data_IF_806377453505
#
_entry.id   IF_806377453505
#
_cell.length_a   1.000
_cell.length_b   1.000
_cell.length_c   1.000
_cell.angle_alpha   90.00
_cell.angle_beta   90.00
_cell.angle_gamma   90.00
#
_symmetry.space_group_name_H-M   'P 1'
#
loop_
_entity.id
_entity.type
_entity.pdbx_description
1 polymer ?
#
# COMPACT_ATOMS: atom_id res chain seq x y z
N UNK A 1 5.66 -16.42 13.23
CA UNK A 1 6.13 -14.56 13.15
C UNK A 1 7.90 -14.63 13.11
N UNK A 2 8.14 -13.75 12.65
CA UNK A 2 9.98 -13.08 12.11
C UNK A 2 10.46 -12.75 13.47
N UNK A 3 9.58 -12.68 14.17
CA UNK A 3 10.51 -11.85 15.27
C UNK A 3 10.54 -12.28 16.42
N UNK A 4 9.68 -14.03 16.45
CA UNK A 4 9.89 -15.00 17.75
C UNK A 4 11.35 -15.12 17.90
N UNK A 5 11.51 -15.29 19.32
CA UNK A 5 12.71 -15.13 19.44
C UNK A 5 13.64 -14.02 19.11
N UNK A 6 13.22 -12.55 18.88
CA UNK A 6 14.14 -11.56 18.85
C UNK A 6 14.44 -10.88 20.24
N UNK A 7 16.29 -10.93 20.55
CA UNK A 7 16.92 -10.74 21.58
C UNK A 7 17.68 -8.81 21.50
N UNK A 8 17.22 -8.44 20.23
CA UNK A 8 17.91 -7.17 19.97
C UNK A 8 19.57 -7.68 19.78
N UNK A 9 20.25 -8.92 20.01
CA UNK A 9 21.34 -8.93 19.41
C UNK A 9 21.46 -9.18 17.83
N UNK A 10 22.72 -8.41 17.07
CA UNK A 10 23.40 -8.53 16.01
C UNK A 10 22.92 -9.57 15.07
N UNK A 11 23.16 -10.46 15.61
CA UNK A 11 22.46 -12.01 14.58
C UNK A 11 21.09 -11.88 14.69
N UNK A 12 20.35 -11.68 15.65
CA UNK A 12 18.74 -11.68 15.54
C UNK A 12 18.37 -10.39 14.46
N UNK A 13 18.70 -9.53 14.61
CA UNK A 13 18.96 -8.09 13.18
C UNK A 13 19.11 -8.84 11.82
N UNK A 14 20.15 -9.30 12.16
CA UNK A 14 20.68 -9.99 10.76
C UNK A 14 19.59 -10.84 9.89
N UNK A 15 19.07 -11.85 11.24
CA UNK A 15 17.99 -13.04 10.61
C UNK A 15 16.86 -12.19 9.94
N UNK A 16 16.01 -10.96 11.08
CA UNK A 16 14.94 -10.79 10.58
C UNK A 16 15.38 -9.92 9.27
N UNK A 17 16.20 -8.80 8.95
CA UNK A 17 16.09 -8.73 7.78
C UNK A 17 16.20 -9.23 6.71
N UNK A 18 17.37 -10.69 6.61
CA UNK A 18 17.54 -11.49 5.57
C UNK A 18 16.36 -12.14 5.38
N UNK A 19 14.97 -12.27 6.26
CA UNK A 19 13.60 -12.88 6.11
C UNK A 19 12.92 -12.13 5.48
N UNK A 20 13.38 -10.31 5.85
CA UNK A 20 12.29 -9.45 5.33
C UNK A 20 13.20 -9.17 4.17
N UNK A 21 13.78 -9.26 3.62
CA UNK A 21 14.71 -9.09 2.25
C UNK A 21 14.24 -10.60 1.50
N UNK A 22 13.89 -11.45 1.87
CA UNK A 22 13.38 -12.85 1.26
C UNK A 22 11.69 -12.60 0.95
N UNK A 23 11.01 -11.77 1.65
CA UNK A 23 9.72 -11.46 1.19
C UNK A 23 9.37 -10.33 0.46
N UNK A 24 10.45 -9.18 0.72
CA UNK A 24 10.24 -7.95 -0.13
C UNK A 24 10.92 -8.77 -1.86
N UNK A 25 11.92 -9.77 -2.08
CA UNK A 25 12.17 -10.19 -3.00
C UNK A 25 11.36 -11.25 -4.05
N UNK A 26 10.39 -11.82 -2.59
CA UNK A 26 9.70 -12.40 -3.43
C UNK A 26 8.19 -12.02 -4.14
N UNK A 27 7.92 -10.79 -3.71
CA UNK A 27 6.80 -9.37 -3.59
C UNK A 27 7.31 -8.84 -5.21
N UNK A 28 8.11 -8.61 -5.54
CA UNK A 28 8.70 -7.93 -6.52
C UNK A 28 8.88 -9.08 -7.66
N UNK A 29 9.28 -10.22 -7.47
CA UNK A 29 9.57 -11.15 -8.60
C UNK A 29 8.41 -11.99 -9.47
N UNK A 30 7.39 -12.28 -7.86
CA UNK A 30 6.49 -12.89 -8.30
C UNK A 30 5.33 -12.32 -8.47
N UNK A 31 5.22 -10.99 -8.18
CA UNK A 31 4.47 -9.82 -8.91
C UNK A 31 2.99 -10.37 -7.83
N UNK A 32 1.48 -9.12 -8.08
CA UNK A 32 0.54 -9.47 -7.23
C UNK A 32 0.37 -9.52 -5.53
N UNK A 33 1.74 -9.67 -5.06
CA UNK A 33 1.69 -9.41 -3.54
C UNK A 33 2.17 -8.24 -3.05
N UNK A 34 1.85 -8.02 -1.93
CA UNK A 34 2.69 -7.07 -1.35
C UNK A 34 2.36 -7.26 0.46
N UNK A 35 4.33 -7.23 0.45
CA UNK A 35 4.82 -7.22 2.10
C UNK A 35 4.60 -6.45 3.30
N UNK A 36 3.57 -6.91 4.26
CA UNK A 36 3.81 -6.28 5.41
C UNK A 36 4.68 -6.36 6.55
N UNK A 37 5.86 -5.25 6.63
CA UNK A 37 6.58 -5.85 7.75
C UNK A 37 6.48 -4.86 9.06
N UNK A 38 7.32 -5.86 10.15
CA UNK A 38 7.19 -5.32 11.45
C UNK A 38 8.08 -4.82 11.85
N UNK A 39 8.62 -3.58 12.20
CA UNK A 39 9.89 -3.38 13.53
C UNK A 39 9.73 -4.10 14.64
N UNK A 40 10.86 -4.56 14.54
CA UNK A 40 11.22 -5.23 15.98
C UNK A 40 10.80 -4.65 17.25
N UNK A 41 10.06 -5.29 18.60
CA UNK A 41 9.76 -4.41 19.52
C UNK A 41 10.63 -4.27 20.48
N UNK A 42 10.31 -3.18 21.25
CA UNK A 42 11.24 -2.12 22.53
C UNK A 42 11.85 -1.70 21.75
N UNK A 43 11.41 -1.14 20.06
CA UNK A 43 12.18 -0.14 20.08
C UNK A 43 11.68 1.46 20.67
N UNK A 44 12.23 2.14 20.46
CA UNK A 44 11.77 3.93 20.61
C UNK A 44 12.02 4.30 19.18
N UNK A 45 11.51 5.43 19.39
CA UNK A 45 11.20 6.31 17.95
C UNK A 45 12.18 5.94 17.19
N UNK A 46 13.72 6.80 17.71
CA UNK A 46 15.00 6.68 17.16
C UNK A 46 15.19 5.95 16.57
N UNK A 47 15.42 4.29 17.40
CA UNK A 47 15.37 3.29 17.00
C UNK A 47 14.31 2.90 15.98
N UNK A 48 13.49 2.69 16.10
CA UNK A 48 12.99 2.56 14.79
C UNK A 48 13.45 3.57 13.41
N UNK A 49 13.84 4.45 13.83
CA UNK A 49 14.65 5.08 12.09
C UNK A 49 15.74 4.65 12.27
N UNK A 50 16.57 4.24 13.25
CA UNK A 50 17.81 3.83 12.83
C UNK A 50 17.63 2.27 11.71
N UNK A 51 16.16 1.27 12.39
CA UNK A 51 15.60 0.20 11.86
C UNK A 51 15.52 0.36 10.78
N UNK A 52 15.44 0.97 9.78
CA UNK A 52 14.41 1.89 8.99
C UNK A 52 15.64 2.00 7.81
N UNK A 53 16.65 2.45 8.16
CA UNK A 53 17.56 3.18 7.78
C UNK A 53 18.97 1.63 7.87
N UNK A 54 18.70 0.49 8.74
CA UNK A 54 19.46 -0.63 8.70
C UNK A 54 19.12 -1.71 7.75
N UNK A 55 17.55 -1.76 7.66
CA UNK A 55 17.10 -2.53 6.24
C UNK A 55 17.29 -2.61 5.16
N UNK A 56 17.12 -0.53 5.06
CA UNK A 56 17.75 -0.36 3.38
C UNK A 56 16.84 -0.51 2.43
N UNK A 57 15.89 -1.16 2.76
CA UNK A 57 14.80 -1.37 1.65
C UNK A 57 14.03 0.01 0.37
N UNK A 58 14.16 -0.45 -0.43
CA UNK A 58 13.78 0.66 -1.54
C UNK A 58 12.61 0.12 -2.44
N UNK A 59 11.82 -0.32 -1.98
CA UNK A 59 10.68 -0.56 -2.64
C UNK A 59 9.20 -0.42 -2.60
N UNK A 60 8.66 -0.47 -3.52
CA UNK A 60 7.16 0.30 -3.20
C UNK A 60 6.04 -1.09 -3.23
N UNK A 61 6.34 -2.25 -3.06
CA UNK A 61 6.26 -3.45 -2.63
C UNK A 61 5.80 -3.88 -1.34
N UNK A 62 6.46 -3.07 -0.23
CA UNK A 62 6.22 -3.53 1.04
C UNK A 62 6.27 -2.21 2.00
N UNK A 63 5.44 -2.06 2.80
CA UNK A 63 5.46 -1.44 4.43
C UNK A 63 5.55 -1.47 5.43
N UNK A 64 6.36 -0.95 6.60
CA UNK A 64 6.66 -1.10 7.60
C UNK A 64 5.74 -0.72 8.46
N UNK A 65 5.63 -0.86 9.35
CA UNK A 65 4.49 -0.61 10.37
C UNK A 65 5.24 -0.76 11.98
N UNK A 66 4.96 0.41 12.63
CA UNK A 66 5.31 0.27 14.34
C UNK A 66 4.50 0.32 15.13
N UNK A 67 4.12 1.35 16.27
CA UNK A 67 4.82 -0.13 17.11
C UNK A 67 4.13 -1.22 17.22
N UNK A 68 4.94 -2.26 18.72
CA UNK A 68 4.07 -3.48 18.25
C UNK A 68 2.50 -3.07 19.41
N UNK A 69 1.47 -4.00 19.01
CA UNK A 69 0.16 -3.96 19.62
C UNK A 69 0.17 -4.73 20.77
N UNK A 70 -0.49 -3.83 21.99
CA UNK A 70 -0.74 -5.06 23.21
C UNK A 70 -2.39 -5.48 22.78
N UNK A 71 -2.46 -6.82 23.20
CA UNK A 71 -4.08 -7.08 23.02
C UNK A 71 -4.27 -8.83 23.94
N UNK A 72 -5.13 -8.79 24.26
CA UNK A 72 -6.13 -9.80 25.59
C UNK A 72 -5.49 -11.21 24.97
N UNK A 73 -4.83 -12.06 25.69
CA UNK A 73 -4.07 -12.97 25.83
C UNK A 73 -5.20 -13.74 26.46
N UNK A 74 -5.63 -14.71 25.00
CA UNK A 74 -6.83 -15.93 25.82
C UNK A 74 -5.65 -17.36 25.32
N UNK A 75 -4.71 -18.02 25.63
CA UNK A 75 -4.06 -18.88 25.57
C UNK A 75 -4.12 -19.53 26.50
N UNK A 76 -4.21 -19.33 27.84
CA UNK A 76 -4.34 -19.93 28.87
C UNK A 76 -3.31 -19.92 30.09
N UNK A 77 -2.20 -19.40 29.18
CA UNK A 77 -0.60 -19.51 30.45
C UNK A 77 -0.17 -18.24 31.22
N UNK A 78 -1.36 -17.49 31.77
CA UNK A 78 -1.54 -16.62 33.14
C UNK A 78 -1.56 -15.46 32.89
N UNK A 79 -1.21 -15.28 32.00
CA UNK A 79 -0.83 -13.77 31.68
C UNK A 79 -2.37 -13.18 30.53
N UNK A 80 -3.06 -12.00 31.14
CA UNK A 80 -3.85 -11.65 30.47
C UNK A 80 -3.86 -10.90 29.52
N UNK A 81 -2.35 -10.86 28.85
CA UNK A 81 -2.50 -10.02 27.77
C UNK A 81 -1.02 -10.22 26.95
N UNK A 82 -0.50 -9.70 25.54
CA UNK A 82 0.50 -9.98 25.10
C UNK A 82 0.84 -9.06 23.87
N UNK A 83 2.19 -8.74 24.14
CA UNK A 83 2.50 -8.02 23.08
C UNK A 83 2.78 -9.03 21.01
N UNK A 84 1.92 -8.14 20.34
CA UNK A 84 1.76 -8.94 18.69
C UNK A 84 2.54 -8.23 17.91
N UNK A 85 3.16 -8.12 17.01
CA UNK A 85 3.71 -7.56 15.89
C UNK A 85 2.22 -7.13 15.18
N UNK A 86 2.45 -5.95 14.30
CA UNK A 86 0.98 -4.86 13.78
C UNK A 86 0.74 -5.85 12.46
N UNK A 87 1.41 -6.23 11.81
CA UNK A 87 1.37 -7.41 10.38
C UNK A 87 -0.49 -8.29 10.02
N UNK A 88 -0.49 -8.51 11.43
CA UNK A 88 -1.43 -9.42 11.09
C UNK A 88 -2.27 -8.77 11.01
N UNK A 89 -2.94 -7.45 12.27
CA UNK A 89 -3.79 -6.49 12.66
C UNK A 89 -3.78 -5.65 11.28
N UNK A 90 -2.77 -5.74 10.73
CA UNK A 90 -2.53 -4.76 9.28
C UNK A 90 -3.44 -5.55 8.07
N UNK A 91 -3.12 -6.46 8.00
CA UNK A 91 -3.49 -7.72 7.05
C UNK A 91 -5.28 -7.56 7.26
N UNK A 92 -5.73 -7.88 8.58
CA UNK A 92 -7.26 -7.55 8.92
C UNK A 92 -7.64 -6.18 8.20
N UNK A 93 -7.10 -5.01 8.31
CA UNK A 93 -7.19 -3.31 7.85
C UNK A 93 -7.50 -3.45 6.99
N UNK A 94 -6.25 -4.34 5.82
CA UNK A 94 -6.37 -4.24 4.94
C UNK A 94 -7.86 -4.74 4.13
N UNK A 95 -7.90 -6.28 4.34
CA UNK A 95 -8.99 -6.59 3.80
C UNK A 95 -10.20 -6.22 4.20
N UNK A 96 -10.26 -5.42 5.44
CA UNK A 96 -11.66 -4.89 6.28
C UNK A 96 -11.72 -3.22 4.82
N UNK A 97 -10.99 -2.85 4.82
CA UNK A 97 -10.74 -1.39 4.22
C UNK A 97 -11.39 -1.66 2.24
N UNK A 98 -10.89 -2.85 2.10
CA UNK A 98 -10.94 -2.97 0.77
C UNK A 98 -12.46 -3.23 -0.04
N UNK A 99 -13.06 -4.36 1.31
CA UNK A 99 -14.30 -5.03 1.45
C UNK A 99 -15.47 -3.59 1.17
N UNK A 100 -15.15 -2.57 2.56
CA UNK A 100 -15.97 -1.66 2.71
C UNK A 100 -15.57 -0.30 2.04
N UNK A 101 -14.69 -0.16 1.24
CA UNK A 101 -14.50 1.45 0.64
C UNK A 101 -13.15 1.09 -0.77
N UNK A 102 -13.26 -0.19 -1.04
CA UNK A 102 -11.86 -0.50 -1.68
C UNK A 102 -10.93 0.18 -1.81
N UNK A 103 -9.88 -1.01 -3.16
CA UNK A 103 -8.39 -1.21 -2.67
C UNK A 103 -7.85 0.10 -2.73
N UNK A 104 -8.46 1.70 -3.59
CA UNK A 104 -7.93 2.83 -3.86
C UNK A 104 -8.27 3.44 -2.50
N UNK A 105 -8.64 3.18 -1.19
CA UNK A 105 -8.67 3.50 0.04
C UNK A 105 -7.48 3.31 0.34
N UNK A 106 -6.88 4.23 1.06
CA UNK A 106 -5.51 4.22 2.30
C UNK A 106 -5.83 3.44 3.62
N UNK A 107 -5.68 2.62 3.63
CA UNK A 107 -5.19 1.09 5.06
C UNK A 107 -4.77 2.11 6.26
N UNK A 108 -5.05 3.84 6.34
CA UNK A 108 -4.71 4.18 7.30
C UNK A 108 -6.00 5.62 7.86
N UNK A 109 -5.58 5.80 8.93
CA UNK A 109 -6.84 6.64 9.99
C UNK A 109 -8.13 5.16 10.30
N UNK A 110 -7.46 4.48 10.21
CA UNK A 110 -8.41 3.08 10.88
C UNK A 110 -8.54 2.12 12.17
N UNK A 111 -9.25 2.10 12.76
CA UNK A 111 -9.23 1.46 13.97
C UNK A 111 -8.70 0.43 14.12
N UNK A 112 -7.69 -0.10 15.23
CA UNK A 112 -6.77 -1.11 15.52
C UNK A 112 -7.78 -2.11 16.09
N UNK A 113 -8.84 -2.61 15.51
CA UNK A 113 -9.27 -3.35 16.37
C UNK A 113 -9.52 -4.87 17.58
N UNK A 114 -9.48 -4.77 18.48
CA UNK A 114 -8.91 -5.82 19.60
C UNK A 114 -7.66 -4.91 19.86
N UNK A 115 -6.97 -4.58 19.66
CA UNK A 115 -6.20 -3.57 20.90
C UNK A 115 -6.52 -3.27 21.85
N UNK A 116 -5.46 -3.47 22.79
CA UNK A 116 -5.80 -3.18 24.04
C UNK A 116 -5.23 -1.63 24.65
N UNK A 117 -3.66 -1.94 23.97
CA UNK A 117 -2.59 -0.68 24.05
C UNK A 117 -1.65 -0.92 22.99
N UNK A 118 -0.85 0.37 23.21
CA UNK A 118 0.50 0.19 22.12
C UNK A 118 1.68 -0.06 23.05
N UNK A 119 2.92 -1.01 22.85
CA UNK A 119 3.85 -0.92 23.16
C UNK A 119 4.83 0.34 23.37
N UNK A 120 4.77 1.12 22.60
CA UNK A 120 5.02 2.72 22.71
C UNK A 120 4.13 3.73 22.38
N UNK A 121 3.90 5.06 23.60
CA UNK A 121 2.48 5.95 23.31
C UNK A 121 3.76 7.35 21.98
N UNK A 122 3.27 6.92 20.91
CA UNK A 122 4.20 8.42 19.64
C UNK A 122 3.14 9.64 20.19
N UNK A 123 3.91 10.48 20.27
CA UNK A 123 3.72 11.71 20.18
C UNK A 123 4.25 12.43 18.66
N UNK A 124 3.26 13.34 18.23
CA UNK A 124 3.42 13.86 17.02
C UNK A 124 4.66 14.37 16.04
N UNK A 125 5.62 14.62 17.14
CA UNK A 125 7.16 14.93 16.45
C UNK A 125 7.77 13.96 15.43
N UNK A 126 7.59 12.74 17.06
CA UNK A 126 8.31 11.54 16.70
C UNK A 126 7.36 10.80 14.93
N UNK A 127 6.02 11.17 15.24
CA UNK A 127 6.02 10.67 13.73
C UNK A 127 5.97 11.46 12.71
N UNK A 128 6.11 12.63 13.09
CA UNK A 128 6.70 13.79 11.87
C UNK A 128 7.99 13.53 11.46
N UNK A 129 9.17 12.24 12.02
CA UNK A 129 10.70 12.13 12.06
C UNK A 129 10.49 10.68 11.26
N UNK A 130 9.50 9.59 11.54
CA UNK A 130 9.52 8.75 10.79
C UNK A 130 8.73 8.56 9.95
N UNK A 131 7.57 9.15 9.21
CA UNK A 131 6.19 9.20 8.05
C UNK A 131 7.16 9.74 7.13
N UNK A 132 8.29 10.52 6.94
CA UNK A 132 9.06 10.91 6.12
C UNK A 132 9.82 9.65 5.36
N UNK A 133 10.28 8.68 6.22
CA UNK A 133 11.06 7.24 5.81
C UNK A 133 10.02 5.95 5.43
N UNK A 134 8.97 6.44 5.36
CA UNK A 134 7.99 5.23 5.23
C UNK A 134 8.20 4.41 6.51
N UNK A 135 8.06 4.90 7.69
CA UNK A 135 7.79 4.14 8.71
C UNK A 135 6.26 4.70 9.29
N UNK A 136 5.09 3.46 8.89
CA UNK A 136 3.53 4.08 9.46
C UNK A 136 3.57 3.47 10.58
N UNK A 137 3.06 4.29 11.59
CA UNK A 137 2.67 4.74 12.77
C UNK A 137 1.58 4.10 12.92
N UNK A 138 1.48 3.30 13.98
CA UNK A 138 -0.09 2.94 15.03
C UNK A 138 0.01 4.08 16.14
N UNK A 139 -0.86 4.80 16.28
CA UNK A 139 -1.07 5.46 17.51
C UNK A 139 -2.46 5.61 18.29
N UNK A 140 -2.29 5.39 19.27
CA UNK A 140 -3.80 6.40 20.17
C UNK A 140 -3.96 7.90 20.03
N UNK A 141 -5.27 7.77 20.35
CA UNK A 141 -5.88 9.45 20.37
C UNK A 141 -6.85 9.54 20.99
N UNK A 142 -6.84 10.10 22.07
CA UNK A 142 -8.20 10.39 22.95
C UNK A 142 -9.05 10.76 22.76
N UNK A 143 -10.63 10.18 23.14
CA UNK A 143 -11.77 9.90 22.14
C UNK A 143 -11.75 8.98 20.80
N UNK A 144 -10.88 8.78 20.34
CA UNK A 144 -10.77 8.45 18.70
C UNK A 144 -10.28 6.49 18.75
N UNK A 145 -9.67 6.08 20.00
CA UNK A 145 -8.91 5.22 20.13
C UNK A 145 -7.48 4.58 19.45
N UNK A 146 -7.30 3.78 18.93
CA UNK A 146 -6.00 3.20 18.65
C UNK A 146 -5.98 3.39 16.73
N UNK A 147 -5.39 3.63 16.46
CA UNK A 147 -5.23 4.35 15.17
C UNK A 147 -4.01 3.61 14.38
N UNK A 148 -4.25 2.84 12.79
CA UNK A 148 -3.11 3.12 11.70
C UNK A 148 -3.14 4.81 11.43
N UNK A 149 -1.76 5.25 11.67
CA UNK A 149 -1.79 6.38 11.04
C UNK A 149 -0.48 6.69 10.40
N UNK A 150 -0.47 5.61 9.57
CA UNK A 150 0.25 5.78 8.09
C UNK A 150 0.07 5.25 7.34
N UNK A 151 -0.02 5.23 5.86
CA UNK A 151 -0.02 4.99 4.30
C UNK A 151 1.08 4.73 3.36
N UNK A 152 2.21 4.67 3.53
CA UNK A 152 3.35 4.55 2.77
C UNK A 152 3.68 3.61 2.20
N UNK A 153 4.54 2.84 1.49
CA UNK A 153 5.29 2.01 0.97
C UNK A 153 6.34 2.59 1.35
N UNK A 154 7.17 1.24 1.86
CA UNK A 154 9.46 1.51 1.23
C UNK A 154 9.40 2.27 0.08
N UNK A 155 8.88 2.97 -0.47
CA UNK A 155 9.60 3.70 -2.02
C UNK A 155 9.99 5.08 -1.76
N UNK A 156 11.62 5.18 -2.26
CA UNK A 156 11.54 6.96 -2.63
C UNK A 156 10.78 7.18 -4.03
N UNK A 157 10.53 6.82 -4.43
CA UNK A 157 9.81 7.42 -5.73
C UNK A 157 8.42 7.68 -5.31
N UNK A 158 8.11 9.32 -5.58
CA UNK A 158 6.98 9.96 -5.59
C UNK A 158 5.32 8.93 -6.14
N UNK A 159 5.47 8.91 -7.05
CA UNK A 159 4.70 7.69 -7.86
C UNK A 159 4.15 6.77 -6.66
N UNK A 160 4.94 6.08 -6.07
CA UNK A 160 4.73 4.86 -5.57
C UNK A 160 4.42 5.14 -4.10
N UNK A 161 4.73 5.97 -3.44
CA UNK A 161 4.47 6.86 -2.23
C UNK A 161 3.40 6.12 -1.37
N UNK A 162 2.26 5.60 -1.67
CA UNK A 162 1.37 5.42 -0.94
C UNK A 162 0.61 3.85 -1.15
N UNK A 163 0.45 3.17 -0.16
CA UNK A 163 0.40 1.69 -0.39
C UNK A 163 -1.48 1.57 -1.47
N UNK A 164 -2.47 2.13 -1.29
CA UNK A 164 -3.55 1.51 -1.82
C UNK A 164 -2.93 2.37 -3.34
N UNK A 165 -2.20 3.00 -3.69
CA UNK A 165 -1.84 3.26 -5.27
C UNK A 165 -1.14 1.89 -5.58
N UNK A 166 -0.14 1.67 -4.78
CA UNK A 166 0.34 0.25 -5.29
C UNK A 166 -0.29 -0.80 -5.48
N UNK A 167 -1.08 -1.29 -4.47
CA UNK A 167 -1.79 -2.40 -3.95
C UNK A 167 -2.85 -2.08 -5.44
N UNK A 168 -3.44 -1.36 -5.46
CA UNK A 168 -4.84 -0.97 -6.64
C UNK A 168 -3.86 -1.44 -7.91
N UNK A 169 -2.63 -0.85 -8.67
CA UNK A 169 -2.15 -1.65 -9.23
C UNK A 169 -2.01 -3.06 -9.91
N UNK A 170 -1.46 -3.59 -8.16
CA UNK A 170 -1.31 -4.99 -7.97
C UNK A 170 -2.90 -5.65 -8.53
N UNK A 171 -3.77 -5.16 -7.93
CA UNK A 171 -5.44 -5.69 -7.94
C UNK A 171 -5.46 -5.80 -9.79
N UNK A 172 -5.15 -4.66 -10.32
CA UNK A 172 -5.67 -4.11 -11.57
C UNK A 172 -4.87 -5.30 -12.52
N UNK A 173 -3.00 -5.49 -12.14
CA UNK A 173 -3.20 -6.29 -13.19
C UNK A 173 -3.16 -7.87 -12.90
N UNK A 174 -2.96 -8.20 -11.49
CA UNK A 174 -3.68 -9.80 -11.41
C UNK A 174 -5.48 -9.98 -12.26
N UNK A 175 -6.21 -8.85 -12.17
CA UNK A 175 -7.15 -9.35 -12.71
C UNK A 175 -7.25 -9.19 -14.23
N UNK A 176 -6.53 -8.31 -14.55
CA UNK A 176 -5.91 -8.65 -15.84
C UNK A 176 -5.31 -9.44 -16.55
N UNK A 177 -4.30 -10.33 -15.66
CA UNK A 177 -4.34 -11.33 -16.07
C UNK A 177 -5.36 -12.29 -16.10
N UNK A 178 -5.82 -12.85 -15.19
CA UNK A 178 -6.76 -14.04 -14.41
C UNK A 178 -7.66 -13.90 -16.43
N UNK A 179 -8.23 -12.06 -16.22
CA UNK A 179 -9.26 -11.67 -16.87
C UNK A 179 -8.91 -12.35 -18.94
N UNK A 180 -7.94 -12.19 -19.15
CA UNK A 180 -7.21 -12.46 -20.42
C UNK A 180 -6.45 -13.75 -20.27
N UNK A 181 -6.79 -14.71 -19.57
CA UNK A 181 -6.52 -16.03 -19.58
C UNK A 181 -6.58 -16.32 -21.19
N UNK A 182 -8.55 -16.51 -21.67
CA UNK A 182 -8.93 -16.57 -22.89
C UNK A 182 -8.09 -16.12 -24.28
N UNK A 183 -7.03 -14.78 -24.44
CA UNK A 183 -6.55 -14.64 -25.44
C UNK A 183 -5.11 -15.75 -25.65
N UNK A 184 -4.58 -17.05 -24.80
CA UNK A 184 -3.51 -16.93 -25.13
C UNK A 184 -3.90 -17.99 -26.87
N UNK A 185 -3.37 -18.31 -27.42
CA UNK A 185 -3.45 -19.40 -28.59
C UNK A 185 -4.45 -18.35 -29.17
N UNK A 186 -4.91 -17.59 -29.03
CA UNK A 186 -5.64 -17.10 -30.53
C UNK A 186 -5.55 -16.42 -31.49
N UNK A 187 -6.09 -16.15 -32.53
CA UNK A 187 -5.41 -15.70 -34.00
C UNK A 187 -4.60 -14.41 -33.54
N UNK A 188 -3.61 -14.08 -33.60
CA UNK A 188 -3.08 -12.29 -33.28
C UNK A 188 -3.60 -11.04 -34.45
N UNK A 189 -4.54 -10.62 -34.15
CA UNK A 189 -5.52 -10.14 -35.13
C UNK A 189 -6.18 -9.32 -34.75
N UNK A 190 -6.51 -8.21 -35.75
CA UNK A 190 -7.19 -7.10 -35.06
C UNK A 190 -8.26 -6.97 -34.24
N UNK A 191 -8.98 -8.44 -34.68
CA UNK A 191 -10.42 -8.53 -34.44
C UNK A 191 -9.97 -9.15 -32.40
N UNK A 192 -9.07 -9.76 -32.73
CA UNK A 192 -8.35 -9.71 -30.95
C UNK A 192 -8.12 -8.79 -30.31
N UNK A 193 -7.13 -8.18 -31.21
CA UNK A 193 -7.01 -6.48 -30.60
C UNK A 193 -8.43 -5.95 -30.11
N UNK A 194 -9.17 -5.54 -31.04
CA UNK A 194 -10.56 -4.93 -30.72
C UNK A 194 -11.65 -5.52 -29.43
N UNK A 195 -11.84 -6.93 -28.92
CA UNK A 195 -12.01 -7.77 -28.19
C UNK A 195 -11.26 -7.36 -27.03
N UNK A 196 -9.87 -7.35 -26.85
CA UNK A 196 -8.86 -7.11 -25.74
C UNK A 196 -8.83 -5.31 -24.91
N UNK A 197 -9.09 -4.95 -25.79
CA UNK A 197 -9.72 -3.45 -25.80
C UNK A 197 -10.86 -3.19 -25.11
N UNK A 198 -11.81 -3.64 -25.65
CA UNK A 198 -13.10 -3.13 -25.64
C UNK A 198 -13.42 -4.07 -23.72
N UNK A 199 -12.53 -5.15 -23.62
CA UNK A 199 -13.05 -6.21 -22.37
C UNK A 199 -11.70 -5.37 -21.36
N UNK A 200 -10.88 -4.80 -21.19
CA UNK A 200 -10.08 -4.29 -20.77
C UNK A 200 -10.31 -2.68 -20.40
N UNK A 201 -11.03 -2.04 -20.94
CA UNK A 201 -11.68 -0.32 -21.22
C UNK A 201 -12.78 -0.98 -20.48
N UNK A 202 -13.74 -2.02 -20.50
CA UNK A 202 -14.82 -2.42 -19.67
C UNK A 202 -14.15 -2.50 -17.88
N UNK A 203 -13.59 -3.32 -17.82
CA UNK A 203 -13.01 -3.19 -16.49
C UNK A 203 -12.53 -1.90 -15.92
N UNK A 204 -11.77 -1.22 -16.40
CA UNK A 204 -10.76 0.34 -15.85
C UNK A 204 -12.42 1.71 -15.53
N UNK A 205 -13.11 1.33 -16.91
CA UNK A 205 -14.54 2.05 -16.36
C UNK A 205 -14.82 1.84 -15.05
N UNK A 206 -14.92 0.21 -14.97
CA UNK A 206 -15.54 -0.31 -13.49
C UNK A 206 -14.71 0.35 -12.37
N UNK A 207 -13.50 0.19 -12.53
CA UNK A 207 -12.97 0.92 -11.21
C UNK A 207 -12.99 2.76 -11.28
N UNK A 208 -13.17 2.91 -12.61
CA UNK A 208 -12.89 4.64 -12.52
C UNK A 208 -14.53 5.04 -11.94
N UNK A 209 -15.86 4.35 -12.57
CA UNK A 209 -17.08 4.37 -11.82
C UNK A 209 -16.89 4.24 -9.53
N UNK A 210 -16.37 3.39 -9.25
CA UNK A 210 -15.92 3.25 -8.28
C UNK A 210 -15.18 4.18 -7.13
N UNK A 211 -14.89 5.70 -8.06
CA UNK A 211 -13.79 6.29 -7.74
C UNK A 211 -12.64 6.26 -7.57
N UNK A 212 -11.93 5.07 -7.78
CA UNK A 212 -10.77 4.72 -8.28
C UNK A 212 -9.61 4.95 -8.81
N UNK A 213 -10.40 5.58 -9.57
CA UNK A 213 -9.14 6.49 -10.74
C UNK A 213 -9.57 7.96 -10.91
N UNK A 214 -8.93 9.02 -10.64
CA UNK A 214 -9.21 10.04 -10.85
C UNK A 214 -9.08 10.22 -12.78
N UNK A 215 -10.01 11.64 -12.77
CA UNK A 215 -10.82 11.89 -14.35
C UNK A 215 -12.27 12.21 -14.41
N UNK A 216 -12.37 13.42 -14.57
CA UNK A 216 -13.87 13.96 -15.50
C UNK A 216 -14.33 12.89 -16.24
N UNK A 217 -13.56 12.43 -16.94
CA UNK A 217 -13.98 11.73 -18.15
C UNK A 217 -13.12 10.01 -17.83
N UNK A 218 -13.36 8.75 -18.83
CA UNK A 218 -12.58 7.85 -19.01
C UNK A 218 -11.19 8.16 -19.62
N UNK A 219 -11.31 8.96 -20.24
CA UNK A 219 -10.17 8.95 -21.07
C UNK A 219 -8.95 9.98 -20.49
N UNK A 220 -9.41 10.93 -19.42
CA UNK A 220 -8.40 11.41 -18.26
C UNK A 220 -7.95 10.31 -17.44
N UNK A 221 -8.99 9.27 -17.17
CA UNK A 221 -8.65 8.50 -16.28
C UNK A 221 -8.10 7.21 -16.28
N UNK A 222 -7.98 7.02 -17.89
CA UNK A 222 -6.86 5.66 -17.73
C UNK A 222 -6.89 5.42 -19.56
N UNK A 223 -6.20 4.84 -20.38
CA UNK A 223 -6.40 4.40 -21.40
C UNK A 223 -5.61 2.90 -22.18
N UNK A 224 -6.06 2.32 -23.01
CA UNK A 224 -5.81 0.84 -23.07
C UNK A 224 -5.44 1.19 -24.82
N UNK A 225 -4.18 0.71 -25.00
CA UNK A 225 -3.70 0.86 -26.06
C UNK A 225 -2.89 -0.63 -26.78
N UNK A 226 -4.07 -1.30 -27.90
CA UNK A 226 -3.04 -2.49 -28.42
C UNK A 226 -3.44 -2.70 -30.21
N UNK A 227 -2.37 -1.84 -30.41
CA UNK A 227 -3.01 -1.82 -32.12
C UNK A 227 -1.43 -2.31 -33.05
N UNK A 228 -1.28 -1.87 -34.18
CA UNK A 228 -0.43 -2.23 -35.30
C UNK A 228 0.65 -0.96 -35.13
N UNK A 229 0.72 -0.59 -34.13
CA UNK A 229 2.52 0.32 -33.69
C UNK A 229 2.95 -0.61 -32.48
N UNK A 230 1.68 -0.84 -31.61
CA UNK A 230 2.32 -1.86 -30.21
C UNK A 230 2.59 -3.37 -30.37
N UNK A 231 2.05 -3.65 -31.58
CA UNK A 231 2.15 -4.98 -32.47
C UNK A 231 2.33 -4.78 -33.83
N UNK A 232 3.74 -4.41 -34.28
CA UNK A 232 4.15 -4.73 -35.62
C UNK A 232 4.06 -6.14 -36.30
N UNK A 233 4.47 -6.43 -37.15
CA UNK A 233 4.50 -7.90 -37.90
C UNK A 233 5.80 -8.76 -36.71
N UNK A 234 6.86 -8.14 -36.67
CA UNK A 234 8.05 -8.34 -36.01
C UNK A 234 7.54 -8.96 -34.73
N UNK A 235 7.18 -8.45 -33.79
CA UNK A 235 6.21 -8.84 -32.53
C UNK A 235 5.46 -10.15 -32.99
N UNK A 236 4.36 -9.63 -33.59
CA UNK A 236 3.76 -11.15 -34.20
C UNK A 236 3.92 -12.04 -34.52
N UNK A 237 4.61 -12.11 -35.16
CA UNK A 237 5.64 -12.98 -35.68
C UNK A 237 6.89 -14.31 -34.84
N UNK A 238 6.60 -13.30 -33.64
CA UNK A 238 7.50 -13.89 -32.47
C UNK A 238 6.32 -14.34 -31.03
N UNK A 239 5.16 -14.52 -32.07
CA UNK A 239 3.52 -14.63 -31.13
C UNK A 239 3.36 -14.00 -29.98
N UNK A 240 3.83 -12.98 -30.00
CA UNK A 240 3.56 -11.82 -29.06
C UNK A 240 2.18 -11.07 -28.99
N UNK A 241 1.54 -10.55 -27.95
CA UNK A 241 0.68 -9.35 -28.41
C UNK A 241 0.90 -8.98 -26.79
N UNK A 242 1.12 -7.38 -27.35
CA UNK A 242 1.21 -6.37 -26.32
C UNK A 242 0.33 -5.60 -26.40
N UNK A 243 0.05 -5.48 -24.76
CA UNK A 243 -1.25 -4.26 -24.21
C UNK A 243 -0.60 -3.75 -23.32
N UNK A 244 -1.31 -1.98 -23.72
CA UNK A 244 -0.40 -1.22 -22.89
C UNK A 244 -1.68 -0.17 -22.25
N UNK A 245 -1.48 -0.21 -20.68
CA UNK A 245 -2.53 0.33 -19.97
C UNK A 245 -1.88 1.30 -19.15
N UNK A 246 -2.28 2.53 -19.34
CA UNK A 246 -1.97 3.44 -18.17
C UNK A 246 -3.02 3.87 -17.54
N UNK A 247 -3.11 4.20 -16.20
CA UNK A 247 -4.30 4.41 -15.13
C UNK A 247 -4.04 5.41 -14.20
N UNK A 248 -4.74 6.86 -13.54
CA UNK A 248 -4.67 8.24 -12.68
C UNK A 248 -5.09 7.65 -11.86
N UNK A 249 -4.40 6.58 -10.67
CA UNK A 249 -5.07 6.70 -9.48
C UNK A 249 -5.63 8.04 -8.54
N UNK A 250 -6.27 7.51 -7.55
CA UNK A 250 -6.71 8.96 -6.70
C UNK A 250 -5.26 8.82 -5.81
N UNK A 251 -5.05 9.34 -5.28
CA UNK A 251 -3.91 9.80 -4.37
C UNK A 251 -4.62 10.15 -2.86
N UNK A 252 -4.18 9.77 -2.12
CA UNK A 252 -4.95 9.99 -0.44
C UNK A 252 -4.27 11.67 -0.18
N UNK A 253 -4.91 12.36 0.67
CA UNK A 253 -4.83 13.46 1.41
C UNK A 253 -4.49 13.54 2.84
N UNK A 254 -2.64 13.47 2.61
CA UNK A 254 -2.43 12.98 3.68
C UNK A 254 -1.85 14.31 4.80
N UNK A 255 -2.17 15.49 4.16
CA UNK A 255 -1.66 16.87 4.86
C UNK A 255 -3.49 18.00 4.45
N UNK A 256 -3.96 18.60 5.44
CA UNK A 256 -4.55 19.50 4.97
C UNK A 256 -4.33 20.46 5.58
N UNK A 257 -4.27 21.68 4.93
CA UNK A 257 -3.43 23.00 5.22
C UNK A 257 -4.62 23.66 4.87
N UNK A 258 -5.32 24.41 6.82
CA UNK A 258 -5.49 25.56 6.35
C UNK A 258 -5.27 27.22 6.26
N UNK A 259 -5.74 27.69 5.07
CA UNK A 259 -4.93 29.42 5.26
C UNK A 259 -5.92 30.21 5.71
N UNK A 260 -5.75 30.76 6.46
CA UNK A 260 -6.93 31.61 7.24
C UNK A 260 -5.68 33.27 6.91
N UNK A 261 -6.87 33.79 6.93
CA UNK A 261 -6.54 35.48 6.35
C UNK A 261 -7.52 36.50 6.96
N UNK A 262 -7.03 37.30 7.77
CA UNK A 262 -7.90 37.89 8.29
C UNK A 262 -8.44 39.16 6.52
N UNK A 263 -9.52 38.89 6.27
CA UNK A 263 -10.42 39.83 5.05
C UNK A 263 -11.27 40.84 5.66
N UNK A 264 -11.00 42.21 5.00
CA UNK A 264 -11.39 43.27 5.56
C UNK A 264 -13.18 43.44 5.02
N UNK A 265 -13.21 42.64 4.20
CA UNK A 265 -14.88 42.64 3.31
C UNK A 265 -15.33 43.16 2.32
N UNK A 266 -16.34 43.35 1.52
CA UNK A 266 -15.78 43.66 -0.06
C UNK A 266 -15.60 44.85 -0.19
N UNK A 267 -16.36 46.06 1.31
CA UNK A 267 -16.28 47.51 1.20
C UNK A 267 -15.15 48.06 2.39
N UNK A 268 -14.21 47.49 2.45
CA UNK A 268 -13.13 48.11 3.09
C UNK A 268 -12.41 49.32 2.08
N UNK A 269 -12.56 50.80 2.19
CA UNK A 269 -11.89 51.51 1.31
C UNK A 269 -10.47 51.01 2.24
N UNK A 270 -9.67 51.08 1.11
CA UNK A 270 -7.89 51.33 1.42
C UNK A 270 -7.43 52.47 2.34
#
# INVERSE_FOLDING_TARGET
>A
DVMAGYDGSDAAKERVKMIQEAMVTHCESMKYRFAILDAPPGLNAQQAQEWRININFDTSYAALYYPWIKVADFSGGGSTSKMVPPSGHMAGIYNRTDAERGVHKAPANEVVRGAIDLELMLSKKEQDTLNPIGVNCIRSFPGRGIRVWGGRTLSSDGSWRYINVRRLFVMTEASMDVGLQWVVFEPNDRMLWARVRRDVTSFLRTLWLSGALFGSTPEEAFYVKCDDELNPPEIRDLGQLIIEVGMAPVKPAEFVIFRISQWAGANAEG
#
